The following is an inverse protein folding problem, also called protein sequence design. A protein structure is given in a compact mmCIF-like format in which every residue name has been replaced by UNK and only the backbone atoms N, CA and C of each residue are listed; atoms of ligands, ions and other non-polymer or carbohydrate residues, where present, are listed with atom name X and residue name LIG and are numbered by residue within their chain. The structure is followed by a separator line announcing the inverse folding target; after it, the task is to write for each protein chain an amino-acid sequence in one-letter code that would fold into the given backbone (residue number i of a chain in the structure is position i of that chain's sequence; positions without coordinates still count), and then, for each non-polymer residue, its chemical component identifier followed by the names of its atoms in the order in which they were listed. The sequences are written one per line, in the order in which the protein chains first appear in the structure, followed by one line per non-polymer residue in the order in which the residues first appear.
data_IF_284423367412
#
_entry.id   IF_284423367412
#
_cell.length_a   1.000
_cell.length_b   1.000
_cell.length_c   1.000
_cell.angle_alpha   90.00
_cell.angle_beta   90.00
_cell.angle_gamma   90.00
#
_symmetry.space_group_name_H-M   'P 1'
#
loop_
_entity.id
_entity.type
_entity.pdbx_description
1 polymer ?
#
# COMPACT_ATOMS: atom_id res chain seq x y z
N UNK A 1 -17.88 -0.31 -40.06
CA UNK A 1 -17.22 -0.01 -39.13
C UNK A 1 -17.34 0.66 -38.06
N UNK A 2 -17.76 0.18 -37.32
CA UNK A 2 -18.29 0.91 -36.04
C UNK A 2 -17.04 0.86 -35.11
N UNK A 3 -16.40 1.91 -34.74
CA UNK A 3 -15.36 2.06 -33.28
C UNK A 3 -16.15 1.80 -32.77
N UNK A 4 -15.95 0.66 -31.70
CA UNK A 4 -16.15 0.47 -30.81
C UNK A 4 -15.88 1.99 -29.75
N UNK A 5 -17.08 2.18 -29.14
CA UNK A 5 -16.60 3.27 -28.30
C UNK A 5 -15.65 3.25 -27.14
N UNK A 6 -14.79 4.11 -27.05
CA UNK A 6 -13.33 4.61 -26.82
C UNK A 6 -14.07 3.93 -25.12
N UNK A 7 -13.06 2.83 -24.11
CA UNK A 7 -13.95 2.58 -23.22
C UNK A 7 -13.20 4.07 -22.06
N UNK A 8 -13.94 4.85 -21.70
CA UNK A 8 -13.94 5.68 -20.61
C UNK A 8 -13.04 4.93 -19.93
N UNK A 9 -11.95 5.43 -19.30
CA UNK A 9 -11.22 4.57 -18.14
C UNK A 9 -11.60 5.73 -17.02
N UNK A 10 -11.49 4.47 -15.83
CA UNK A 10 -12.06 5.19 -14.59
C UNK A 10 -11.38 6.17 -13.91
N UNK A 11 -9.72 6.27 -14.41
CA UNK A 11 -9.38 7.18 -13.73
C UNK A 11 -9.08 8.57 -14.30
N UNK A 12 -9.15 9.81 -14.38
CA UNK A 12 -8.35 11.02 -14.97
C UNK A 12 -8.15 10.93 -16.01
N UNK A 13 -8.10 11.84 -17.13
CA UNK A 13 -7.12 11.54 -18.41
C UNK A 13 -5.30 12.32 -17.44
N UNK A 14 -4.58 11.61 -18.28
CA UNK A 14 -3.53 11.96 -17.64
C UNK A 14 -3.22 10.91 -16.50
N UNK A 15 -3.66 10.54 -15.91
CA UNK A 15 -3.82 9.78 -14.71
C UNK A 15 -2.93 8.29 -14.82
N UNK A 16 -2.30 8.08 -13.46
CA UNK A 16 -1.15 7.17 -13.94
C UNK A 16 -1.03 5.93 -12.57
N UNK A 17 -2.37 5.42 -12.67
CA UNK A 17 -2.56 4.22 -11.15
C UNK A 17 -1.27 3.70 -11.10
N UNK A 18 -1.38 3.21 -9.49
CA UNK A 18 -0.40 2.00 -9.24
C UNK A 18 -1.20 0.47 -9.56
N UNK A 19 -0.68 -0.29 -9.57
CA UNK A 19 -0.89 -1.35 -9.64
C UNK A 19 -0.78 -2.15 -8.18
N UNK A 20 -1.89 -3.40 -8.21
CA UNK A 20 -2.01 -4.35 -7.00
C UNK A 20 -0.74 -4.69 -6.21
N UNK A 21 0.24 -4.84 -7.41
CA UNK A 21 1.70 -5.63 -6.78
C UNK A 21 2.15 -4.69 -6.09
N UNK A 22 2.87 -2.89 -6.87
CA UNK A 22 3.44 -2.32 -6.42
C UNK A 22 2.73 -1.53 -5.12
N UNK A 23 1.61 -1.76 -5.07
CA UNK A 23 0.96 -1.20 -3.81
C UNK A 23 1.52 -2.45 -2.42
N UNK A 24 1.64 -3.90 -3.00
CA UNK A 24 2.13 -4.76 -2.31
C UNK A 24 3.52 -4.46 -1.99
N UNK A 25 4.40 -4.29 -2.80
CA UNK A 25 5.68 -3.60 -2.61
C UNK A 25 5.93 -2.59 -2.01
N UNK A 26 5.45 -1.50 -2.13
CA UNK A 26 5.46 -0.60 -0.89
C UNK A 26 5.38 -0.84 0.19
N UNK A 27 3.85 -1.87 0.26
CA UNK A 27 3.74 -2.37 1.79
C UNK A 27 4.77 -3.29 2.60
N UNK A 28 5.34 -3.93 1.62
CA UNK A 28 6.70 -4.79 1.87
C UNK A 28 8.25 -3.58 2.43
N UNK A 29 8.00 -2.86 1.81
CA UNK A 29 9.08 -1.90 2.02
C UNK A 29 9.10 -0.89 3.22
N UNK A 30 8.40 -0.33 3.39
CA UNK A 30 7.44 0.72 4.02
C UNK A 30 7.03 -0.10 5.28
N UNK A 31 5.51 -0.03 5.20
CA UNK A 31 4.54 -0.89 5.86
C UNK A 31 3.18 -0.60 5.09
N UNK A 32 2.06 -1.02 5.54
CA UNK A 32 0.77 -0.80 5.48
C UNK A 32 0.16 0.31 5.21
N UNK A 33 0.60 1.72 5.72
CA UNK A 33 0.80 2.76 5.55
C UNK A 33 1.30 3.27 3.93
N UNK A 34 2.42 2.82 3.70
CA UNK A 34 3.06 2.69 2.44
C UNK A 34 2.27 2.75 1.10
N UNK A 35 2.00 1.04 1.55
CA UNK A 35 0.57 0.82 0.44
C UNK A 35 -0.96 1.21 0.49
N UNK A 36 -0.74 2.02 1.92
CA UNK A 36 -2.14 2.88 2.35
C UNK A 36 -2.03 3.96 1.51
N UNK A 37 -0.76 5.17 1.34
CA UNK A 37 -0.63 5.93 0.71
C UNK A 37 -1.07 5.16 -0.74
N UNK A 38 -0.54 4.86 -1.40
CA UNK A 38 -0.59 4.43 -3.22
C UNK A 38 -2.07 3.77 -3.00
N UNK A 39 -2.79 3.34 -2.68
CA UNK A 39 -3.99 3.23 -2.54
C UNK A 39 -4.93 4.15 -2.21
N UNK A 40 -4.72 5.65 -1.21
CA UNK A 40 -5.58 6.99 -1.80
C UNK A 40 -4.95 7.68 -3.01
N UNK A 41 -4.06 7.58 -3.27
CA UNK A 41 -3.36 8.56 -4.60
C UNK A 41 -4.23 8.02 -5.88
N UNK A 42 -4.61 6.00 -5.76
CA UNK A 42 -5.07 5.56 -6.57
C UNK A 42 -6.93 6.33 -6.41
N UNK A 43 -7.35 6.26 -5.57
CA UNK A 43 -8.29 6.81 -5.65
C UNK A 43 -8.88 8.14 -5.97
N UNK A 44 -7.98 9.24 -5.40
CA UNK A 44 -7.38 10.63 -5.66
C UNK A 44 -8.13 11.01 -7.12
N UNK A 45 -7.04 9.84 -7.84
CA UNK A 45 -7.12 10.10 -9.51
C UNK A 45 -8.30 9.31 -10.34
N UNK A 46 -9.31 8.85 -9.80
CA UNK A 46 -10.93 8.08 -10.01
C UNK A 46 -11.42 9.34 -10.55
N UNK A 47 -11.93 8.97 -11.64
CA UNK A 47 -12.93 10.17 -12.14
C UNK A 47 -14.27 10.25 -11.29
N UNK A 48 -15.05 9.38 -10.93
CA UNK A 48 -16.04 9.21 -10.48
C UNK A 48 -15.65 9.53 -8.81
N UNK A 49 -14.55 10.54 -8.41
CA UNK A 49 -14.13 10.78 -7.23
C UNK A 49 -13.71 10.06 -6.30
N UNK A 50 -13.86 8.65 -6.38
CA UNK A 50 -12.97 7.78 -5.71
C UNK A 50 -13.77 7.86 -3.89
N UNK A 51 -12.43 7.10 -2.81
CA UNK A 51 -13.28 6.41 -1.53
C UNK A 51 -11.79 7.00 -0.92
N UNK A 52 -11.21 8.27 -1.08
CA UNK A 52 -9.47 8.06 -0.57
C UNK A 52 -9.42 7.44 0.93
N UNK A 53 -10.55 8.27 1.44
CA UNK A 53 -10.37 8.23 3.27
C UNK A 53 -10.80 6.68 3.26
N UNK A 54 -11.41 6.00 2.78
CA UNK A 54 -12.04 4.61 3.15
C UNK A 54 -10.17 3.67 2.58
N UNK A 55 -9.89 4.03 1.45
CA UNK A 55 -8.27 3.66 1.08
C UNK A 55 -7.28 3.85 2.57
N UNK A 56 -7.33 5.09 3.46
CA UNK A 56 -6.21 5.13 4.18
C UNK A 56 -6.95 4.16 5.50
N UNK A 57 -8.02 4.13 5.54
CA UNK A 57 -8.92 3.92 7.18
C UNK A 57 -8.57 2.47 6.85
N UNK A 58 -8.54 1.97 5.86
CA UNK A 58 -8.30 0.08 5.29
C UNK A 58 -6.82 0.00 5.40
N UNK A 59 -5.66 0.37 5.11
CA UNK A 59 -4.50 0.80 5.25
C UNK A 59 -4.30 0.67 7.33
N UNK A 60 -4.69 2.04 7.87
CA UNK A 60 -4.80 1.97 9.10
C UNK A 60 -5.49 0.83 10.00
N UNK A 61 -6.50 0.33 9.62
CA UNK A 61 -6.80 -1.35 10.33
C UNK A 61 -6.08 -2.41 10.26
N UNK A 62 -5.41 -2.43 8.79
CA UNK A 62 -4.43 -3.70 8.41
C UNK A 62 -3.24 -3.20 9.19
N UNK A 63 -2.53 -2.06 9.75
CA UNK A 63 -1.46 -1.66 10.73
C UNK A 63 -1.82 -1.85 11.78
N UNK A 64 -3.20 -1.33 12.26
CA UNK A 64 -3.27 -2.04 13.89
C UNK A 64 -3.90 -2.91 14.29
N UNK A 65 -4.27 -4.16 13.40
CA UNK A 65 -4.25 -5.54 13.38
C UNK A 65 -2.81 -5.99 13.61
N UNK A 66 -2.06 -5.36 12.59
CA UNK A 66 -0.73 -5.68 12.21
C UNK A 66 -0.16 -5.69 13.77
N UNK A 67 -0.49 -4.55 14.36
CA UNK A 67 0.49 -4.51 15.92
C UNK A 67 -0.16 -5.07 16.79
N UNK A 68 -1.52 -5.56 16.84
CA UNK A 68 -2.30 -6.16 17.67
C UNK A 68 -1.51 -7.98 17.77
N UNK A 69 -1.31 -8.33 16.73
CA UNK A 69 -1.20 -9.31 16.38
C UNK A 69 0.44 -9.59 17.15
N UNK A 70 1.66 -8.62 16.14
CA UNK A 70 2.51 -8.64 17.26
C UNK A 70 3.07 -8.62 18.40
N UNK A 71 1.99 -7.94 19.29
CA UNK A 71 1.73 -8.09 20.64
C UNK A 71 1.67 -9.60 21.67
N UNK A 72 0.49 -10.29 20.72
CA UNK A 72 0.08 -11.52 21.15
C UNK A 72 1.09 -12.42 20.51
N UNK A 73 1.35 -12.28 19.36
CA UNK A 73 2.02 -13.06 18.97
C UNK A 73 3.34 -14.01 19.85
N UNK A 74 3.98 -15.34 19.67
CA UNK A 74 4.95 -15.87 20.86
C UNK A 74 6.44 -15.38 19.51
N UNK A 75 7.57 -15.24 20.68
CA UNK A 75 8.50 -14.96 19.38
C UNK A 75 9.37 -15.59 18.96
N UNK A 76 9.04 -16.74 18.67
CA UNK A 76 9.23 -17.67 17.80
C UNK A 76 8.54 -17.99 16.38
N UNK A 77 7.39 -16.51 16.53
CA UNK A 77 7.36 -16.64 14.63
C UNK A 77 8.74 -15.97 14.19
N UNK A 78 8.66 -16.11 12.88
CA UNK A 78 9.96 -15.49 12.51
C UNK A 78 8.97 -14.18 12.02
N UNK A 79 9.51 -12.79 11.85
CA UNK A 79 8.93 -11.34 11.44
C UNK A 79 8.57 -11.55 10.24
N UNK A 80 9.40 -12.34 9.39
CA UNK A 80 9.78 -12.45 8.02
C UNK A 80 8.25 -12.77 7.33
N UNK A 81 7.18 -13.82 8.28
CA UNK A 81 6.04 -14.16 7.81
C UNK A 81 5.00 -13.29 8.38
N UNK A 82 5.15 -12.50 9.12
CA UNK A 82 4.38 -11.56 9.69
C UNK A 82 4.27 -10.17 8.78
N UNK A 83 5.67 -10.28 7.85
CA UNK A 83 5.87 -8.73 6.85
C UNK A 83 4.90 -9.27 5.54
N UNK A 84 5.22 -10.75 5.45
CA UNK A 84 4.51 -11.24 4.24
C UNK A 84 3.30 -11.17 4.24
N UNK A 85 2.31 -11.72 5.23
CA UNK A 85 0.99 -11.51 5.42
C UNK A 85 0.75 -9.92 5.05
N UNK A 86 0.92 -9.06 6.11
CA UNK A 86 0.19 -8.20 5.76
C UNK A 86 0.63 -7.27 4.22
N UNK A 87 1.68 -7.70 3.30
CA UNK A 87 2.05 -7.26 1.55
C UNK A 87 1.14 -7.94 1.48
N UNK A 88 0.65 -9.38 1.42
CA UNK A 88 -0.59 -10.40 0.77
C UNK A 88 -1.90 -9.52 1.06
N UNK A 89 -1.98 -9.33 2.73
CA UNK A 89 -3.40 -8.14 2.70
C UNK A 89 -3.60 -7.17 1.92
N UNK A 90 -2.20 -6.29 1.65
CA UNK A 90 -2.70 -4.91 1.41
C UNK A 90 -3.12 -4.96 -0.20
N UNK A 91 -2.16 -5.95 -0.83
CA UNK A 91 -2.15 -6.82 -2.38
C UNK A 91 -3.64 -6.85 -2.52
N UNK A 92 -4.18 -7.71 -2.19
CA UNK A 92 -5.84 -8.23 -2.14
C UNK A 92 -6.25 -7.05 -1.92
N UNK A 93 -6.48 -6.10 -0.64
CA UNK A 93 -7.34 -5.20 -0.77
C UNK A 93 -7.28 -3.96 -1.98
N UNK A 94 -6.13 -4.11 -2.53
CA UNK A 94 -5.59 -3.45 -3.28
C UNK A 94 -6.67 -4.00 -4.99
N UNK A 95 -6.41 -5.00 -4.87
CA UNK A 95 -7.98 -5.25 -6.05
C UNK A 95 -8.81 -5.58 -5.62
N UNK A 96 -9.32 -5.51 -4.46
CA UNK A 96 -10.82 -5.98 -4.22
C UNK A 96 -10.96 -4.69 -4.16
N UNK A 97 -10.38 -3.63 -3.87
CA UNK A 97 -11.66 -2.02 -3.88
C UNK A 97 -10.67 -1.43 -5.55
N UNK A 98 -9.96 -2.09 -5.86
CA UNK A 98 -9.09 -0.76 -6.98
C UNK A 98 -9.37 -1.74 -8.37
N UNK A 99 -9.52 -3.13 -8.46
CA UNK A 99 -8.67 -4.19 -9.48
C UNK A 99 -9.48 -3.86 -10.62
N UNK A 100 -10.67 -4.10 -10.75
CA UNK A 100 -11.42 -3.72 -11.74
C UNK A 100 -11.65 -2.39 -12.15
N UNK A 101 -11.53 -1.29 -11.75
CA UNK A 101 -10.92 0.11 -12.35
C UNK A 101 -9.26 -0.13 -12.89
N UNK A 102 -8.19 -0.56 -12.47
CA UNK A 102 -7.42 -0.65 -12.57
C UNK A 102 -7.17 -1.68 -14.28
N UNK A 103 -7.47 -2.71 -13.80
CA UNK A 103 -8.24 -3.64 -15.46
C UNK A 103 -8.81 -3.00 -16.44
N UNK A 104 -9.41 -2.21 -16.10
CA UNK A 104 -10.33 -1.52 -17.29
C UNK A 104 -9.52 -0.21 -17.74
N UNK A 105 -8.17 0.00 -16.76
CA UNK A 105 -7.65 0.98 -17.26
C UNK A 105 -6.46 0.56 -18.27
N UNK A 106 -5.70 -0.44 -17.87
CA UNK A 106 -4.81 -1.31 -18.64
C UNK A 106 -5.05 -2.00 -19.94
N UNK A 107 -6.81 -2.44 -20.09
CA UNK A 107 -7.54 -2.40 -21.11
C UNK A 107 -7.19 -1.57 -22.18
N UNK A 108 -7.00 -0.56 -21.71
CA UNK A 108 -7.99 0.60 -22.55
C UNK A 108 -6.35 1.03 -22.96
N UNK A 109 -5.38 0.22 -22.85
CA UNK A 109 -3.92 0.50 -23.75
C UNK A 109 -3.34 1.72 -22.53
N UNK A 110 -3.61 1.71 -21.77
CA UNK A 110 -2.94 3.22 -21.12
C UNK A 110 -2.22 3.04 -19.34
N UNK A 111 -1.00 3.61 -19.67
CA UNK A 111 0.12 2.86 -19.04
C UNK A 111 -0.30 3.09 -17.51
N UNK A 112 0.53 2.40 -16.57
CA UNK A 112 0.43 2.42 -15.20
C UNK A 112 1.50 2.83 -14.51
N UNK A 113 1.81 3.60 -13.34
CA UNK A 113 2.69 4.14 -12.49
C UNK A 113 3.64 2.86 -12.80
N UNK A 114 5.06 2.69 -12.75
CA UNK A 114 6.08 1.81 -12.22
C UNK A 114 6.23 1.44 -11.01
N UNK A 115 6.45 -0.19 -10.84
CA UNK A 115 6.29 -1.08 -9.50
C UNK A 115 8.00 -0.39 -8.72
N UNK A 116 8.70 -0.03 -9.59
CA UNK A 116 9.85 0.75 -8.72
C UNK A 116 9.80 2.34 -7.91
N UNK A 117 8.90 3.15 -8.71
CA UNK A 117 8.77 3.85 -7.99
C UNK A 117 7.54 3.85 -6.46
N UNK A 118 7.19 3.01 -6.63
CA UNK A 118 5.99 2.04 -5.61
C UNK A 118 6.93 1.81 -4.36
N UNK A 119 8.39 1.09 -5.19
CA UNK A 119 9.07 0.68 -3.99
C UNK A 119 10.39 1.29 -3.50
N UNK A 120 10.50 2.58 -4.21
CA UNK A 120 10.82 4.66 -3.61
C UNK A 120 9.64 4.64 -2.34
N UNK A 121 8.92 4.79 -3.06
CA UNK A 121 8.08 5.14 -1.67
C UNK A 121 8.20 4.56 -0.67
N UNK A 122 7.94 3.20 -0.67
CA UNK A 122 7.59 2.30 0.55
C UNK A 122 9.20 2.56 1.55
N UNK A 123 10.68 2.43 0.69
CA UNK A 123 11.68 2.56 1.13
C UNK A 123 11.51 3.89 1.61
N UNK A 124 11.16 4.93 1.05
CA UNK A 124 10.98 6.82 1.98
C UNK A 124 10.29 6.11 3.74
N UNK A 125 9.42 5.62 3.47
CA UNK A 125 8.48 4.99 5.05
C UNK A 125 9.77 4.21 5.52
N UNK A 126 9.91 3.46 4.91
CA UNK A 126 11.26 2.61 5.69
C UNK A 126 12.17 3.53 6.78
N UNK A 127 12.47 4.30 5.81
CA UNK A 127 13.77 5.07 6.44
C UNK A 127 13.36 5.85 7.82
N UNK A 128 11.83 6.39 7.31
CA UNK A 128 11.20 7.72 8.11
C UNK A 128 10.89 6.32 9.36
N UNK A 129 10.51 5.14 9.33
CA UNK A 129 10.37 4.06 10.50
C UNK A 129 11.68 4.38 11.52
N UNK A 130 13.19 3.49 10.42
CA UNK A 130 14.14 3.91 11.35
C UNK A 130 14.40 5.14 12.11
N UNK A 131 14.34 6.10 11.50
CA UNK A 131 14.85 7.46 12.22
C UNK A 131 14.04 7.48 13.67
N UNK A 132 12.63 7.00 13.31
CA UNK A 132 11.99 6.80 14.69
C UNK A 132 11.95 5.40 16.02
N UNK A 133 12.09 4.49 14.91
CA UNK A 133 12.34 3.88 16.43
C UNK A 133 13.87 3.34 16.37
N UNK A 134 14.79 3.26 15.83
CA UNK A 134 15.92 2.87 16.44
C UNK A 134 16.11 4.01 17.64
N UNK A 135 16.11 5.82 17.92
CA UNK A 135 16.15 6.42 18.95
C UNK A 135 15.14 5.61 19.79
N UNK A 136 13.87 5.25 19.55
CA UNK A 136 13.08 5.10 20.82
C UNK A 136 13.48 4.16 21.70
N UNK A 137 13.79 2.96 20.85
CA UNK A 137 14.31 1.54 21.28
C UNK A 137 15.80 1.72 21.93
N UNK A 138 16.68 2.66 21.57
CA UNK A 138 17.98 3.03 22.09
C UNK A 138 17.59 3.47 23.88
N UNK A 139 16.45 4.33 23.58
CA UNK A 139 16.62 5.20 24.80
C UNK A 139 15.50 4.19 25.82
N UNK A 140 14.74 3.21 25.34
CA UNK A 140 13.63 2.37 26.06
C UNK A 140 15.45 1.42 26.52
N UNK A 141 16.06 0.60 25.88
CA UNK A 141 16.85 0.09 26.44
C UNK A 141 17.75 0.66 28.10
N UNK A 142 17.89 2.18 27.62
CA UNK A 142 18.81 3.00 28.61
C UNK A 142 18.64 2.72 29.88
N UNK A 143 16.52 3.12 29.82
CA UNK A 143 15.95 3.46 31.14
C UNK A 143 15.68 2.29 31.92
N UNK A 144 15.69 0.98 30.79
CA UNK A 144 15.43 -0.63 30.99
C UNK A 144 16.79 -1.23 31.88
N UNK A 145 17.91 -0.70 31.84
CA UNK A 145 19.19 -1.12 32.44
C UNK A 145 19.92 -1.88 31.49
N UNK A 146 19.65 -2.60 30.41
CA UNK A 146 19.71 -2.95 29.46
C UNK A 146 20.73 -2.75 28.30
#
# INVERSE_FOLDING_TARGET
MTSAPASTSPFREGALPYKSAGIGLATFFGSPLAGGLLLWLNERRRQDGGRPLLALTLALIVLAVSLVLAYYLPANIPAAIFTAVQMVAMALIARRVQGQAILAHTASGRPCSSDWKAVGIGLLFLVVILLVAMPLTYLGAQKLGL
#
